data_IF_872577151182
#
_entry.id   IF_872577151182
#
_cell.length_a   1.000
_cell.length_b   1.000
_cell.length_c   1.000
_cell.angle_alpha   90.00
_cell.angle_beta   90.00
_cell.angle_gamma   90.00
#
_symmetry.space_group_name_H-M   'P 1'
#
loop_
_entity.id
_entity.type
_entity.pdbx_description
1 polymer ?
#
# COMPACT_ATOMS: atom_id res chain seq x y z
N UNK A 1 5.40 -19.25 5.90
CA UNK A 1 4.41 -19.00 6.97
C UNK A 1 2.69 -18.69 6.40
N UNK A 2 1.93 -18.91 7.06
CA UNK A 2 0.48 -18.75 6.43
C UNK A 2 0.48 -17.35 7.22
N UNK A 3 -0.79 -16.74 6.22
CA UNK A 3 -1.30 -15.10 6.50
C UNK A 3 -1.54 -15.16 7.86
N UNK A 4 -2.32 -15.73 8.70
CA UNK A 4 -2.40 -15.39 10.22
C UNK A 4 -1.41 -15.23 10.95
N UNK A 5 0.19 -16.04 11.06
CA UNK A 5 1.14 -16.38 11.68
C UNK A 5 1.67 -14.71 10.95
N UNK A 6 1.40 -13.96 10.35
CA UNK A 6 2.04 -12.69 9.80
C UNK A 6 1.24 -11.25 10.89
N UNK A 7 1.78 -10.32 11.19
CA UNK A 7 1.43 -9.47 12.04
C UNK A 7 0.12 -8.58 11.55
N UNK A 8 0.27 -8.77 10.25
CA UNK A 8 -0.80 -7.91 9.30
C UNK A 8 -2.05 -8.78 9.01
N UNK A 9 -1.73 -10.44 8.93
CA UNK A 9 -2.88 -11.25 9.31
C UNK A 9 -3.56 -11.12 10.63
N UNK A 10 -2.42 -11.21 11.74
CA UNK A 10 -3.13 -11.27 12.76
C UNK A 10 -4.16 -9.66 13.18
N UNK A 11 -3.52 -8.76 12.51
CA UNK A 11 -4.59 -7.00 12.99
C UNK A 11 -6.12 -7.52 11.95
N UNK A 12 -5.67 -8.35 10.62
CA UNK A 12 -6.76 -8.25 9.88
C UNK A 12 -8.08 -9.48 11.07
N UNK A 13 -7.53 -10.48 11.46
CA UNK A 13 -7.83 -11.55 11.91
C UNK A 13 -8.69 -11.01 13.42
N UNK A 14 -8.50 -10.13 14.32
CA UNK A 14 -8.80 -9.60 15.14
C UNK A 14 -9.57 -8.22 14.65
N UNK A 15 -9.42 -7.44 13.87
CA UNK A 15 -10.79 -6.27 13.23
C UNK A 15 -11.64 -7.64 13.10
N UNK A 16 -12.05 -8.66 11.97
CA UNK A 16 -12.90 -9.34 12.27
C UNK A 16 -13.80 -9.89 13.20
N UNK A 17 -12.56 -10.30 13.99
CA UNK A 17 -13.35 -10.55 15.12
C UNK A 17 -14.01 -9.87 16.00
N UNK A 18 -13.55 -8.36 16.19
CA UNK A 18 -14.13 -7.42 16.74
C UNK A 18 -15.75 -6.78 15.78
N UNK A 19 -15.28 -7.07 14.74
CA UNK A 19 -16.97 -7.07 13.99
C UNK A 19 -18.09 -8.21 14.14
N UNK A 20 -17.38 -8.89 14.33
CA UNK A 20 -18.58 -10.21 15.05
C UNK A 20 -19.12 -9.74 16.29
N UNK A 21 -18.25 -9.40 17.23
CA UNK A 21 -18.57 -9.30 18.38
C UNK A 21 -19.65 -7.95 18.42
N UNK A 22 -19.28 -7.10 17.62
CA UNK A 22 -20.37 -5.90 17.72
C UNK A 22 -21.05 -5.79 16.57
N UNK A 23 -21.64 -6.97 15.41
CA UNK A 23 -22.66 -7.01 15.14
C UNK A 23 -24.19 -6.74 15.46
N UNK A 24 -24.66 -5.56 15.53
CA UNK A 24 -26.31 -5.19 16.03
C UNK A 24 -26.07 -4.00 17.10
N UNK A 25 -24.59 -3.53 16.76
CA UNK A 25 -24.23 -2.01 17.33
C UNK A 25 -23.47 -1.30 16.70
N UNK A 26 -23.96 0.07 16.98
CA UNK A 26 -23.13 1.09 16.13
C UNK A 26 -21.84 1.17 16.31
N UNK A 27 -20.61 0.68 15.45
CA UNK A 27 -19.14 0.24 16.07
C UNK A 27 -18.29 1.38 14.86
N UNK A 28 -17.03 1.49 15.23
CA UNK A 28 -16.20 1.84 14.48
C UNK A 28 -14.99 1.10 14.56
N UNK A 29 -14.54 0.67 13.74
CA UNK A 29 -13.13 -0.17 13.64
C UNK A 29 -12.25 0.45 12.40
N UNK A 30 -10.96 0.77 13.03
CA UNK A 30 -10.05 0.70 12.19
C UNK A 30 -8.78 -0.24 12.62
N UNK A 31 -8.34 -0.75 11.05
CA UNK A 31 -7.63 -1.78 11.34
C UNK A 31 -6.13 -0.78 10.23
N UNK A 32 -4.78 -0.94 10.78
CA UNK A 32 -3.98 -0.44 10.49
C UNK A 32 -2.54 -1.59 10.54
N UNK A 33 -2.54 -1.63 9.07
CA UNK A 33 -1.03 -2.66 8.12
C UNK A 33 0.17 -1.66 8.51
N UNK A 34 0.74 -2.91 8.72
CA UNK A 34 2.18 -2.46 8.43
C UNK A 34 3.00 -2.33 7.14
N UNK A 35 2.63 -3.36 6.38
CA UNK A 35 2.82 -3.49 4.89
C UNK A 35 2.54 -2.90 4.12
N UNK A 36 3.04 -2.28 2.51
CA UNK A 36 4.08 -2.46 2.55
C UNK A 36 5.17 -2.20 3.05
N UNK A 37 5.84 -1.50 4.24
CA UNK A 37 6.39 -0.87 5.04
C UNK A 37 8.06 -1.65 5.30
N UNK A 38 9.30 -1.60 4.87
CA UNK A 38 10.34 -2.22 5.25
C UNK A 38 10.68 -2.89 6.48
N UNK A 39 10.65 -4.03 7.02
CA UNK A 39 11.29 -4.87 6.22
C UNK A 39 10.22 -5.44 5.16
N UNK A 40 10.35 -5.75 3.92
CA UNK A 40 9.54 -6.48 3.12
C UNK A 40 9.11 -7.90 3.09
N UNK A 41 8.01 -8.25 4.38
CA UNK A 41 8.38 -9.66 4.73
C UNK A 41 6.50 -9.70 4.42
N UNK A 42 6.68 -10.68 3.62
CA UNK A 42 5.18 -11.67 3.23
C UNK A 42 5.28 -13.24 3.17
N UNK A 43 4.23 -13.90 2.82
CA UNK A 43 4.05 -15.27 2.77
C UNK A 43 4.90 -15.85 1.60
N UNK A 44 5.71 -16.99 1.08
CA UNK A 44 5.88 -16.81 0.22
C UNK A 44 4.84 -17.10 -1.27
N UNK A 45 3.85 -17.27 -1.16
CA UNK A 45 3.01 -17.33 -2.00
C UNK A 45 2.58 -16.12 -2.98
N UNK A 46 2.66 -15.24 -2.03
CA UNK A 46 2.94 -13.78 -2.83
C UNK A 46 4.28 -13.32 -3.62
N UNK A 47 5.21 -13.80 -3.00
CA UNK A 47 6.50 -13.46 -3.91
C UNK A 47 6.40 -14.47 -5.85
N UNK A 48 5.47 -15.73 -5.15
CA UNK A 48 5.24 -16.75 -6.44
C UNK A 48 4.84 -16.11 -7.60
N UNK A 49 3.67 -14.72 -7.21
CA UNK A 49 3.04 -13.84 -8.28
C UNK A 49 4.06 -12.70 -8.77
N UNK A 50 5.27 -13.06 -8.58
CA UNK A 50 6.21 -11.61 -9.45
C UNK A 50 7.60 -12.45 -9.56
N UNK A 51 7.72 -12.88 -10.51
CA UNK A 51 9.08 -13.86 -10.85
C UNK A 51 10.09 -12.37 -11.47
N UNK A 52 11.03 -12.66 -10.82
CA UNK A 52 12.20 -11.86 -11.31
C UNK A 52 12.17 -11.13 -12.45
N UNK A 53 12.52 -11.80 -13.86
CA UNK A 53 12.51 -12.13 -14.95
C UNK A 53 11.59 -11.42 -15.71
N UNK A 54 10.63 -10.95 -14.89
CA UNK A 54 8.90 -10.13 -15.30
C UNK A 54 9.31 -8.94 -14.80
N UNK A 55 9.91 -8.91 -14.08
CA UNK A 55 10.07 -7.24 -13.58
C UNK A 55 11.52 -6.66 -14.20
N UNK A 56 11.00 -5.04 -13.86
CA UNK A 56 12.40 -4.04 -14.51
C UNK A 56 11.68 -3.08 -13.47
N UNK A 57 13.11 -2.28 -13.57
CA UNK A 57 13.25 -1.04 -12.48
C UNK A 57 12.70 0.20 -13.77
N UNK A 58 11.84 1.05 -13.19
CA UNK A 58 11.64 2.62 -13.71
C UNK A 58 12.28 3.10 -14.25
N UNK A 59 12.30 3.21 -15.54
CA UNK A 59 12.50 3.99 -16.46
C UNK A 59 13.05 5.08 -16.27
N UNK A 60 14.10 5.86 -15.78
CA UNK A 60 14.44 7.33 -15.71
C UNK A 60 15.71 8.02 -16.83
N UNK A 61 15.45 8.68 -17.60
CA UNK A 61 16.55 9.55 -18.38
C UNK A 61 18.02 9.88 -17.68
N UNK A 62 18.91 9.72 -18.29
CA UNK A 62 20.08 9.61 -17.87
C UNK A 62 20.86 11.28 -16.83
N UNK A 63 19.77 12.47 -17.36
CA UNK A 63 19.18 13.90 -16.91
C UNK A 63 18.62 14.24 -16.46
N UNK A 64 18.06 13.29 -15.82
CA UNK A 64 16.65 13.11 -14.86
C UNK A 64 16.74 14.28 -13.89
N UNK A 65 17.98 14.02 -13.26
CA UNK A 65 18.30 14.87 -12.21
C UNK A 65 19.05 16.08 -12.42
N UNK A 66 18.98 16.62 -13.88
CA UNK A 66 19.67 18.04 -14.05
C UNK A 66 18.99 19.23 -13.66
N UNK A 67 17.78 18.91 -14.04
CA UNK A 67 16.73 20.10 -13.76
C UNK A 67 15.97 20.13 -12.36
N UNK A 68 16.27 19.18 -11.36
CA UNK A 68 15.57 19.14 -10.70
C UNK A 68 16.47 19.71 -9.33
N UNK A 69 15.60 20.59 -8.54
CA UNK A 69 16.24 21.29 -7.30
C UNK A 69 16.70 20.30 -6.42
N UNK A 70 18.27 19.96 -5.87
CA UNK A 70 19.00 19.14 -4.71
C UNK A 70 17.82 18.84 -3.83
N UNK A 71 16.88 19.55 -2.94
CA UNK A 71 16.01 19.43 -2.03
C UNK A 71 14.74 18.54 -2.40
N UNK A 72 14.72 18.59 -3.66
CA UNK A 72 13.43 17.55 -4.17
C UNK A 72 13.77 16.21 -3.87
N UNK A 73 14.83 16.15 -3.96
CA UNK A 73 15.38 14.58 -3.54
C UNK A 73 15.62 13.99 -2.40
N UNK A 74 15.49 12.81 -1.68
CA UNK A 74 15.85 12.07 -0.64
C UNK A 74 17.12 12.52 -0.28
N UNK A 75 17.07 12.95 0.79
CA UNK A 75 18.28 13.21 1.76
C UNK A 75 18.67 11.84 2.71
N UNK A 76 18.00 10.69 2.69
CA UNK A 76 18.77 9.88 3.11
C UNK A 76 18.43 8.67 2.19
N UNK A 77 18.98 8.74 0.93
CA UNK A 77 18.84 8.09 -0.18
C UNK A 77 19.66 8.92 -1.45
N UNK A 78 21.06 9.43 -0.77
CA UNK A 78 22.38 9.64 -1.30
C UNK A 78 22.64 9.54 -2.88
N UNK A 79 23.01 8.44 -2.80
CA UNK A 79 23.29 7.74 -4.34
C UNK A 79 22.25 7.03 -4.56
N UNK A 80 22.17 6.64 -6.17
CA UNK A 80 21.17 5.77 -6.60
C UNK A 80 21.56 4.55 -6.26
N UNK A 81 20.00 4.23 -6.28
CA UNK A 81 19.81 2.79 -5.45
C UNK A 81 20.64 1.97 -4.40
N UNK A 82 21.14 3.36 -3.24
CA UNK A 82 21.92 3.24 -2.54
C UNK A 82 23.23 2.01 -3.18
N UNK A 83 23.53 2.43 -4.01
CA UNK A 83 24.65 1.82 -4.12
C UNK A 83 24.28 0.30 -4.55
N UNK A 84 23.32 -0.23 -5.00
CA UNK A 84 22.83 -1.98 -4.65
C UNK A 84 22.66 -2.50 -6.46
N UNK A 85 23.07 -3.25 -6.86
CA UNK A 85 22.84 -3.46 -8.01
C UNK A 85 21.60 -4.09 -8.53
N UNK A 86 21.78 -4.06 -9.73
CA UNK A 86 20.04 -4.21 -10.48
C UNK A 86 19.43 -5.58 -9.93
N UNK A 87 20.27 -6.25 -10.01
CA UNK A 87 19.40 -7.57 -9.45
C UNK A 87 18.89 -7.76 -7.44
N UNK A 88 19.49 -7.22 -7.30
CA UNK A 88 19.05 -6.69 -5.73
C UNK A 88 18.02 -5.74 -5.48
N UNK A 89 18.48 -4.70 -6.87
CA UNK A 89 16.60 -3.73 -6.10
C UNK A 89 15.51 -4.72 -6.86
N UNK A 90 15.66 -5.49 -8.15
CA UNK A 90 14.54 -6.03 -8.54
C UNK A 90 14.20 -7.04 -7.32
N UNK A 91 14.88 -7.36 -6.58
CA UNK A 91 14.50 -8.34 -6.13
C UNK A 91 14.03 -7.55 -4.63
N UNK A 92 14.38 -6.72 -3.79
CA UNK A 92 13.47 -5.61 -3.12
C UNK A 92 12.05 -5.08 -3.38
N UNK A 93 12.29 -4.62 -5.14
CA UNK A 93 11.06 -4.40 -5.81
C UNK A 93 9.63 -5.69 -5.62
N UNK A 94 10.02 -6.56 -6.10
CA UNK A 94 9.40 -8.09 -5.61
C UNK A 94 8.79 -8.47 -4.50
N UNK A 95 9.38 -8.35 -3.56
CA UNK A 95 9.25 -7.93 -2.38
C UNK A 95 8.35 -7.16 -1.35
N UNK A 96 8.30 -5.89 -2.59
CA UNK A 96 7.35 -4.47 -2.14
C UNK A 96 5.92 -5.22 -2.82
N UNK A 97 6.08 -5.97 -3.83
CA UNK A 97 4.54 -6.14 -4.46
C UNK A 97 4.21 -7.29 -3.76
N UNK A 98 5.00 -7.91 -3.43
CA UNK A 98 4.23 -9.83 -2.97
C UNK A 98 3.92 -8.64 -1.30
N UNK A 99 4.36 -7.60 -0.41
CA UNK A 99 3.85 -7.02 0.53
C UNK A 99 2.61 -6.53 0.44
N UNK A 100 2.31 -6.20 -1.15
CA UNK A 100 0.85 -5.17 -0.99
C UNK A 100 -0.13 -5.91 -1.94
N UNK A 101 -0.18 -7.58 -2.49
CA UNK A 101 -0.68 -8.45 -2.81
C UNK A 101 -0.85 -9.24 -1.31
N UNK A 102 0.12 -9.04 -0.28
CA UNK A 102 -0.66 -9.28 1.27
C UNK A 102 -1.70 -9.04 1.80
N UNK A 103 -1.07 -7.76 2.13
CA UNK A 103 -2.37 -6.72 2.25
C UNK A 103 -3.67 -6.62 1.33
N UNK A 104 -3.41 -6.51 0.16
CA UNK A 104 -5.01 -6.80 -0.52
C UNK A 104 -5.67 -7.89 -0.23
N UNK A 105 -4.83 -9.06 0.15
CA UNK A 105 -5.75 -10.48 0.45
C UNK A 105 -6.29 -10.40 2.34
N UNK A 106 -5.45 -9.33 2.68
CA UNK A 106 -5.90 -9.20 4.41
C UNK A 106 -6.93 -8.41 4.17
N UNK A 107 -7.14 -7.10 3.58
CA UNK A 107 -8.03 -6.20 3.15
C UNK A 107 -9.36 -6.92 2.47
N UNK A 108 -9.70 -8.07 1.66
CA UNK A 108 -10.27 -8.94 1.07
C UNK A 108 -10.78 -9.94 2.43
N UNK A 109 -10.27 -10.38 3.24
CA UNK A 109 -10.99 -11.05 4.19
C UNK A 109 -11.71 -10.09 5.17
N UNK A 110 -11.18 -8.60 5.38
CA UNK A 110 -12.03 -8.22 6.55
C UNK A 110 -13.65 -7.73 5.43
N UNK A 111 -13.36 -7.45 4.18
CA UNK A 111 -14.54 -7.30 3.28
C UNK A 111 -15.44 -8.57 3.02
N UNK A 112 -14.88 -9.72 2.82
CA UNK A 112 -15.86 -10.82 2.62
C UNK A 112 -16.41 -11.13 4.50
N UNK A 113 -15.88 -10.61 5.64
CA UNK A 113 -16.50 -10.80 6.63
C UNK A 113 -17.44 -9.69 6.66
N UNK A 114 -17.33 -8.66 6.43
CA UNK A 114 -18.84 -7.59 6.12
C UNK A 114 -19.85 -8.26 5.56
N UNK A 115 -19.24 -8.96 4.10
CA UNK A 115 -20.74 -9.72 3.80
C UNK A 115 -21.16 -10.53 4.02
N UNK A 116 -20.61 -12.10 4.73
CA UNK A 116 -20.68 -12.89 5.39
C UNK A 116 -21.94 -12.36 6.88
N UNK A 117 -21.47 -11.55 7.45
CA UNK A 117 -21.89 -10.83 8.57
C UNK A 117 -23.51 -9.79 7.89
N UNK A 118 -23.44 -9.95 7.32
CA UNK A 118 -24.71 -8.96 6.20
C UNK A 118 -24.39 -7.32 6.47
N UNK A 119 -23.40 -7.06 7.37
CA UNK A 119 -23.30 -5.66 7.41
C UNK A 119 -22.18 -4.49 5.85
N UNK A 120 -22.78 -4.94 4.47
CA UNK A 120 -22.21 -4.74 3.42
C UNK A 120 -22.80 -3.51 3.68
N UNK A 121 -24.43 -3.53 3.47
CA UNK A 121 -25.03 -2.03 2.88
C UNK A 121 -25.16 -1.35 4.19
N UNK A 122 -24.83 -1.13 5.27
CA UNK A 122 -25.04 -0.67 6.50
C UNK A 122 -23.60 -0.20 7.37
N UNK A 123 -22.52 -0.35 6.07
CA UNK A 123 -20.97 0.11 7.15
C UNK A 123 -20.62 1.00 6.15
N UNK A 124 -19.94 1.98 5.75
CA UNK A 124 -18.66 2.62 5.01
C UNK A 124 -17.53 2.05 5.69
N UNK A 125 -16.76 2.18 4.37
CA UNK A 125 -15.49 1.71 4.37
C UNK A 125 -14.90 2.53 3.76
N UNK A 126 -13.58 2.98 4.92
CA UNK A 126 -12.65 3.44 4.24
C UNK A 126 -11.33 3.02 3.93
N UNK A 127 -10.20 2.95 2.85
CA UNK A 127 -9.26 2.83 2.42
C UNK A 127 -8.62 3.74 2.37
N UNK A 128 -7.02 3.77 2.69
CA UNK A 128 -6.20 4.66 2.41
C UNK A 128 -5.18 4.26 2.83
N UNK A 129 -3.68 4.79 2.11
CA UNK A 129 -2.49 5.03 3.04
C UNK A 129 -1.77 6.47 3.28
N UNK A 130 -0.78 6.40 4.27
CA UNK A 130 -0.22 7.62 4.71
C UNK A 130 1.02 8.40 3.62
N UNK A 131 1.16 8.23 2.79
CA UNK A 131 2.17 8.12 1.76
C UNK A 131 2.14 7.24 0.79
N UNK A 132 3.05 7.45 -0.67
CA UNK A 132 3.02 6.43 -1.41
C UNK A 132 5.10 5.95 -1.02
N UNK A 133 5.54 5.33 -2.26
CA UNK A 133 7.01 4.51 -2.13
C UNK A 133 7.44 5.20 -3.26
N UNK A 134 8.81 5.48 -3.57
CA UNK A 134 9.44 4.89 -5.04
C UNK A 134 10.54 3.37 -4.87
N UNK A 135 10.58 3.39 -6.16
CA UNK A 135 10.90 2.04 -6.20
C UNK A 135 11.98 1.96 -7.07
N UNK A 136 13.00 2.99 -7.14
CA UNK A 136 14.01 3.31 -8.38
C UNK A 136 13.49 4.20 -9.25
N UNK A 137 12.55 5.21 -8.96
CA UNK A 137 12.35 6.13 -9.79
C UNK A 137 13.43 7.11 -9.81
N UNK A 138 13.23 8.07 -10.80
CA UNK A 138 13.83 9.48 -10.61
C UNK A 138 15.86 8.83 -10.56
N UNK A 139 16.10 8.15 -11.26
CA UNK A 139 17.40 7.25 -10.97
C UNK A 139 17.68 7.10 -9.99
N UNK A 140 17.05 6.52 -9.25
CA UNK A 140 17.44 5.31 -8.48
C UNK A 140 17.12 5.73 -6.61
N UNK A 141 15.68 6.68 -6.77
CA UNK A 141 15.31 6.76 -5.62
C UNK A 141 14.29 5.61 -4.74
N UNK A 142 14.68 5.31 -4.01
CA UNK A 142 14.11 4.72 -2.82
C UNK A 142 13.59 4.88 -1.38
N UNK A 143 12.47 5.24 -1.63
CA UNK A 143 11.95 5.80 0.16
C UNK A 143 10.89 6.60 -0.28
N UNK A 144 10.21 7.46 0.38
CA UNK A 144 8.87 8.46 0.52
C UNK A 144 9.24 9.82 1.15
N UNK A 145 10.55 10.08 1.17
CA UNK A 145 10.58 11.21 1.90
C UNK A 145 10.80 12.71 0.46
N UNK A 146 9.94 12.14 0.06
CA UNK A 146 9.87 13.77 -1.61
C UNK A 146 8.90 14.30 -1.76
N UNK A 147 8.75 15.14 -2.29
CA UNK A 147 7.19 16.03 -3.11
C UNK A 147 6.88 15.30 -4.22
N UNK A 148 7.90 14.35 -4.77
CA UNK A 148 7.05 13.68 -6.28
C UNK A 148 5.90 12.78 -5.78
N UNK A 149 4.94 12.28 -7.00
CA UNK A 149 4.01 11.81 -6.89
C UNK A 149 4.21 10.38 -6.60
N UNK A 150 5.18 9.63 -6.82
CA UNK A 150 5.50 8.60 -6.18
C UNK A 150 5.44 8.13 -4.29
N UNK A 151 6.22 9.33 -4.06
CA UNK A 151 5.99 9.92 -2.69
C UNK A 151 4.83 10.30 -1.70
N UNK A 152 4.45 11.43 -2.73
CA UNK A 152 3.32 12.25 -2.10
C UNK A 152 1.78 11.60 -2.00
N UNK A 153 1.58 10.81 -3.04
CA UNK A 153 -0.14 10.49 -3.61
C UNK A 153 0.15 8.96 -2.95
N UNK A 154 -1.18 9.30 -2.38
CA UNK A 154 -2.14 7.63 -1.43
C UNK A 154 -3.49 7.53 -1.67
N UNK A 155 -3.76 6.20 -2.33
CA UNK A 155 -5.04 5.88 -2.80
C UNK A 155 -5.75 6.31 -1.41
N UNK A 156 -7.20 6.51 -1.89
CA UNK A 156 -7.99 6.95 -1.31
C UNK A 156 -9.47 6.20 -1.50
N UNK A 157 -9.92 5.40 -1.13
CA UNK A 157 -10.96 4.70 -1.59
C UNK A 157 -12.30 4.73 -0.49
N UNK A 158 -13.66 5.22 -1.01
CA UNK A 158 -14.68 5.38 -0.02
C UNK A 158 -15.52 4.49 -0.76
N UNK A 159 -16.05 3.62 0.35
CA UNK A 159 -17.33 2.55 -0.27
C UNK A 159 -18.22 3.42 0.21
N UNK A 160 -19.52 4.12 0.07
CA UNK A 160 -20.64 4.62 0.87
C UNK A 160 -21.52 3.54 -0.11
N UNK A 161 -22.72 2.82 0.78
CA UNK A 161 -23.32 1.96 0.25
C UNK A 161 -24.66 2.84 0.29
N UNK A 162 -24.71 4.07 0.38
CA UNK A 162 -25.97 5.02 -0.05
C UNK A 162 -25.77 6.17 -0.86
N UNK A 163 -24.05 5.88 -1.06
CA UNK A 163 -23.60 6.47 -2.62
C UNK A 163 -24.10 7.13 -3.66
N UNK A 164 -24.60 7.89 -4.46
CA UNK A 164 -24.81 7.30 -5.35
C UNK A 164 -24.14 7.45 -7.27
N UNK A 165 -22.56 7.86 -6.33
CA UNK A 165 -21.23 7.93 -7.19
C UNK A 165 -20.42 5.99 -7.11
N UNK A 166 -20.93 5.58 -6.90
CA UNK A 166 -20.69 3.86 -7.14
C UNK A 166 -19.56 3.21 -8.19
N UNK A 167 -18.49 3.35 -8.26
CA UNK A 167 -17.73 2.87 -9.60
C UNK A 167 -17.36 4.08 -9.86
N UNK A 168 -17.39 5.13 -9.77
CA UNK A 168 -16.85 6.28 -10.07
C UNK A 168 -15.07 6.79 -9.69
N UNK A 169 -14.56 7.15 -9.76
CA UNK A 169 -13.35 8.52 -9.52
C UNK A 169 -13.39 9.64 -9.72
N UNK A 170 -13.07 10.19 -8.35
CA UNK A 170 -13.18 11.80 -8.50
C UNK A 170 -11.58 12.42 -8.63
N UNK A 171 -11.48 13.20 -9.30
CA UNK A 171 -10.03 13.99 -9.77
C UNK A 171 -9.91 15.43 -8.89
N UNK A 172 -10.46 15.57 -7.66
CA UNK A 172 -10.53 16.82 -6.48
C UNK A 172 -9.21 16.15 -5.96
N UNK A 173 -8.57 17.45 -5.78
CA UNK A 173 -7.18 17.04 -4.63
C UNK A 173 -8.10 16.91 -3.20
N UNK A 174 -7.50 16.41 -2.66
CA UNK A 174 -7.87 15.72 -1.12
C UNK A 174 -6.50 16.01 -0.27
N UNK A 175 -6.88 16.24 0.97
CA UNK A 175 -5.75 16.09 2.03
C UNK A 175 -6.53 15.06 2.83
N UNK A 176 -4.94 14.65 3.69
CA UNK A 176 -5.46 13.53 4.85
C UNK A 176 -6.27 14.44 5.69
N UNK A 177 -6.47 15.91 6.21
CA UNK A 177 -6.79 16.64 7.13
C UNK A 177 -8.51 16.63 6.49
N UNK A 178 -8.66 16.30 5.23
CA UNK A 178 -10.11 16.42 4.98
C UNK A 178 -10.90 15.04 5.25
N UNK A 179 -10.25 13.56 5.85
CA UNK A 179 -10.78 12.46 6.12
C UNK A 179 -10.93 12.30 7.49
#
# INVERSE_FOLDING_TARGET
GKDEEQTDGMIATEAIKLMEEKKGEPFFVAAGFFRPHTPFIAPKKYFDMYPLETLRLPYAPKDDREDVPTAAFAHNCPIPHYGLDEVTCLKAMQAYYACVSFIDAQVGRMLDALDRLELTDNTIVVFWSDHGYHLGEHNGIWQKRTLFEQGAKAPLIIRNPKAEGKGQSCRRIVEFVDI
#
